data_IF_333357082453
#
_entry.id   IF_333357082453
#
_cell.length_a   1.000
_cell.length_b   1.000
_cell.length_c   1.000
_cell.angle_alpha   90.00
_cell.angle_beta   90.00
_cell.angle_gamma   90.00
#
_symmetry.space_group_name_H-M   'P 1'
#
loop_
_entity.id
_entity.type
_entity.pdbx_description
1 polymer ?
#
# COMPACT_ATOMS: atom_id res chain seq x y z
N UNK A 1 24.33 28.67 0.95
CA UNK A 1 24.71 27.88 0.14
C UNK A 1 23.26 26.78 0.12
N UNK A 2 22.48 26.30 -0.02
CA UNK A 2 21.65 25.06 0.16
C UNK A 2 22.28 23.60 -0.25
N UNK A 3 22.67 23.05 0.73
CA UNK A 3 23.05 21.64 0.13
C UNK A 3 22.39 21.43 -1.08
N UNK A 4 22.72 20.46 -2.03
CA UNK A 4 22.33 20.00 -3.31
C UNK A 4 21.44 18.72 -2.74
N UNK A 5 21.53 18.28 -1.49
CA UNK A 5 20.70 17.25 -1.07
C UNK A 5 19.29 18.04 -0.66
N UNK A 6 19.34 19.22 0.36
CA UNK A 6 18.42 20.38 1.06
C UNK A 6 17.60 21.18 -0.99
N UNK A 7 18.22 20.95 -1.44
CA UNK A 7 17.68 21.24 -3.14
C UNK A 7 16.48 20.35 -3.51
N UNK A 8 17.10 19.01 -3.39
CA UNK A 8 16.36 18.18 -4.01
C UNK A 8 15.35 17.81 -3.11
N UNK A 9 15.23 17.58 -1.79
CA UNK A 9 14.33 17.56 -1.14
C UNK A 9 12.95 18.74 -0.97
N UNK A 10 13.37 20.13 -1.54
CA UNK A 10 12.57 21.44 -1.49
C UNK A 10 11.80 21.38 -2.48
N UNK A 11 12.31 20.72 -3.89
CA UNK A 11 11.79 20.13 -4.83
C UNK A 11 11.18 19.21 -5.07
N UNK A 12 10.85 18.17 -4.19
CA UNK A 12 10.04 17.42 -4.65
C UNK A 12 9.04 17.39 -3.23
N UNK A 13 8.80 17.94 -2.10
CA UNK A 13 8.10 18.96 -1.58
C UNK A 13 7.08 19.92 -2.49
N UNK A 14 7.64 20.96 -3.23
CA UNK A 14 6.86 21.72 -4.01
C UNK A 14 6.37 21.15 -5.22
N UNK A 15 6.60 19.97 -5.54
CA UNK A 15 6.28 19.00 -7.02
C UNK A 15 4.70 18.31 -6.26
N UNK A 16 4.73 18.06 -5.02
CA UNK A 16 3.84 16.96 -4.72
C UNK A 16 2.52 17.65 -3.56
N UNK A 17 2.83 18.83 -3.87
CA UNK A 17 1.30 19.75 -3.05
C UNK A 17 0.55 20.22 -4.11
N UNK A 18 0.23 18.96 -5.03
CA UNK A 18 -1.58 19.20 -6.05
C UNK A 18 -2.23 20.38 -5.01
N UNK A 19 -3.00 20.84 -6.73
CA UNK A 19 -4.43 21.73 -5.74
C UNK A 19 -4.99 20.95 -4.70
N UNK A 20 -6.10 21.74 -3.79
CA UNK A 20 -6.69 21.14 -2.43
C UNK A 20 -7.46 20.33 -3.37
N UNK A 21 -8.43 20.55 -4.60
CA UNK A 21 -9.54 20.08 -5.03
C UNK A 21 -8.94 19.20 -6.15
N UNK A 22 -7.33 18.52 -6.32
CA UNK A 22 -7.29 17.95 -7.54
C UNK A 22 -7.60 16.97 -7.53
N UNK A 23 -8.01 16.03 -6.04
CA UNK A 23 -8.79 14.74 -6.11
C UNK A 23 -9.70 14.40 -7.05
N UNK A 24 -10.85 15.68 -7.35
CA UNK A 24 -12.13 16.06 -8.01
C UNK A 24 -11.81 15.99 -9.60
N UNK A 25 -10.30 15.73 -10.06
CA UNK A 25 -10.14 15.65 -11.62
C UNK A 25 -9.13 14.89 -11.95
N UNK A 26 -10.09 14.27 -12.64
CA UNK A 26 -8.96 13.37 -13.43
C UNK A 26 -8.41 13.65 -14.18
N UNK A 27 -6.88 13.97 -14.77
CA UNK A 27 -5.99 14.74 -15.59
C UNK A 27 -5.08 14.16 -16.15
N UNK A 28 -4.05 14.39 -16.68
CA UNK A 28 -2.64 13.68 -16.88
C UNK A 28 -1.85 14.24 -16.30
N UNK A 29 -1.93 15.55 -15.75
CA UNK A 29 -0.97 16.49 -14.56
C UNK A 29 -1.45 15.49 -13.31
N UNK A 30 -2.43 15.31 -12.75
CA UNK A 30 -2.74 14.74 -12.09
C UNK A 30 -2.20 13.42 -11.62
N UNK A 31 -2.59 12.62 -12.33
CA UNK A 31 -2.24 11.27 -12.73
C UNK A 31 -0.50 10.79 -12.63
N UNK A 32 0.21 11.82 -13.56
CA UNK A 32 1.42 12.11 -13.91
C UNK A 32 1.70 12.35 -11.43
N UNK A 33 1.70 13.14 -11.09
CA UNK A 33 1.73 13.15 -10.01
C UNK A 33 1.38 12.38 -8.93
N UNK A 34 0.38 11.63 -9.19
CA UNK A 34 -0.15 10.15 -8.05
C UNK A 34 0.99 8.73 -8.73
N UNK A 35 1.67 8.87 -10.20
CA UNK A 35 2.65 8.32 -10.52
C UNK A 35 3.72 8.51 -9.69
N UNK A 36 4.01 9.61 -9.60
CA UNK A 36 5.45 10.13 -8.56
C UNK A 36 5.53 9.90 -7.34
N UNK A 37 4.53 9.84 -6.61
CA UNK A 37 4.35 9.48 -5.62
C UNK A 37 4.65 8.15 -5.09
N UNK A 38 3.34 7.32 -5.95
CA UNK A 38 3.97 5.90 -5.85
C UNK A 38 5.01 5.31 -6.17
N UNK A 39 6.02 5.49 -6.67
CA UNK A 39 7.72 5.25 -6.80
C UNK A 39 8.25 6.06 -5.69
N UNK A 40 7.74 6.91 -5.32
CA UNK A 40 8.93 7.20 -4.18
C UNK A 40 8.29 6.40 -2.40
N UNK A 41 6.80 6.27 -2.83
CA UNK A 41 6.52 5.51 -1.60
C UNK A 41 6.01 3.87 -1.89
N UNK A 42 7.06 3.38 -2.41
CA UNK A 42 7.51 1.90 -3.01
C UNK A 42 6.43 1.39 -3.34
N UNK A 43 5.54 1.72 -4.27
CA UNK A 43 4.21 1.33 -5.38
C UNK A 43 4.68 -0.07 -5.58
N UNK A 44 3.32 -0.58 -5.98
CA UNK A 44 2.81 -1.70 -6.66
C UNK A 44 2.25 -1.84 -7.74
N UNK A 45 2.40 -3.02 -8.04
CA UNK A 45 1.52 -3.83 -9.32
C UNK A 45 0.21 -3.96 -9.56
N UNK A 46 -0.63 -3.19 -8.49
CA UNK A 46 -2.28 -2.64 -8.73
C UNK A 46 -2.02 -1.39 -8.32
N UNK A 47 -1.07 -0.62 -8.25
CA UNK A 47 -1.23 0.89 -8.65
C UNK A 47 -1.06 0.79 -9.99
N UNK A 48 0.18 0.32 -10.33
CA UNK A 48 -0.06 0.31 -11.73
C UNK A 48 -0.79 0.24 -12.80
N UNK A 49 -1.29 -1.04 -12.45
CA UNK A 49 -3.04 -1.14 -13.66
C UNK A 49 -4.12 -0.10 -13.48
N UNK A 50 -3.90 0.44 -12.13
CA UNK A 50 -5.23 1.19 -11.91
C UNK A 50 -4.47 3.03 -12.22
N UNK A 51 -3.33 2.67 -12.93
CA UNK A 51 -3.16 4.19 -12.99
C UNK A 51 -3.09 3.98 -15.08
N UNK A 52 -2.27 2.80 -15.26
CA UNK A 52 -2.98 2.79 -16.54
C UNK A 52 -3.94 2.33 -17.17
N UNK A 53 -4.98 2.10 -16.35
CA UNK A 53 -6.77 2.27 -16.61
C UNK A 53 -6.78 3.76 -16.66
N UNK A 54 -6.84 4.81 -15.97
CA UNK A 54 -7.01 6.43 -15.70
C UNK A 54 -6.07 6.89 -17.21
N UNK A 55 -4.92 6.78 -17.68
CA UNK A 55 -4.10 6.72 -18.58
C UNK A 55 -5.00 6.28 -19.83
N UNK A 56 -5.35 5.19 -19.79
CA UNK A 56 -6.75 4.48 -21.06
C UNK A 56 -7.93 5.78 -21.05
N UNK A 57 -8.25 5.84 -20.05
CA UNK A 57 -9.71 6.86 -19.99
C UNK A 57 -9.34 8.02 -20.64
N UNK A 58 -8.46 8.59 -19.95
CA UNK A 58 -8.03 10.05 -20.14
C UNK A 58 -7.64 10.07 -21.86
N UNK A 59 -7.06 9.28 -22.41
CA UNK A 59 -6.72 8.97 -24.00
C UNK A 59 -7.95 8.16 -24.66
N UNK A 60 -9.74 8.23 -24.25
CA UNK A 60 -10.78 7.94 -24.29
C UNK A 60 -10.69 6.75 -25.10
N UNK A 61 -9.85 6.24 -24.38
CA UNK A 61 -9.76 4.96 -25.48
C UNK A 61 -11.17 3.48 -24.07
N UNK A 62 -11.26 3.81 -23.34
CA UNK A 62 -11.94 2.83 -22.68
C UNK A 62 -12.66 4.26 -21.02
N UNK A 63 -14.22 4.03 -21.35
CA UNK A 63 -14.58 4.59 -20.25
C UNK A 63 -14.48 4.64 -18.51
N UNK A 64 -14.10 5.59 -17.96
CA UNK A 64 -13.61 5.85 -16.55
C UNK A 64 -15.15 5.15 -15.92
N UNK A 65 -14.86 3.98 -15.04
CA UNK A 65 -15.45 3.08 -13.77
C UNK A 65 -15.50 3.93 -12.72
N UNK A 66 -16.57 3.28 -12.18
CA UNK A 66 -16.76 3.94 -10.49
C UNK A 66 -15.42 3.98 -9.59
N UNK A 67 -15.12 2.18 -9.77
CA UNK A 67 -13.49 2.26 -8.95
C UNK A 67 -12.60 2.89 -9.61
N UNK A 68 -12.56 3.43 -11.32
CA UNK A 68 -11.07 4.50 -11.31
C UNK A 68 -11.33 5.88 -10.57
N UNK A 69 -12.57 5.80 -10.24
CA UNK A 69 -13.04 7.47 -9.75
C UNK A 69 -12.48 7.55 -8.64
N UNK A 70 -12.92 6.17 -7.12
CA UNK A 70 -12.50 5.62 -6.14
C UNK A 70 -11.45 5.95 -6.02
N UNK A 71 -10.75 5.20 -7.01
CA UNK A 71 -9.14 4.54 -6.75
C UNK A 71 -8.41 5.91 -6.71
N UNK A 72 -8.88 6.83 -7.68
CA UNK A 72 -7.97 7.97 -7.96
C UNK A 72 -8.16 9.26 -6.82
N UNK A 73 -9.80 8.99 -6.48
CA UNK A 73 -9.92 10.53 -5.64
C UNK A 73 -9.38 10.09 -4.28
N UNK A 74 -9.28 8.72 -3.92
CA UNK A 74 -9.11 8.35 -2.50
C UNK A 74 -7.53 8.44 -2.29
N UNK A 75 -6.63 7.92 -4.04
CA UNK A 75 -4.91 8.24 -4.05
C UNK A 75 -4.62 9.22 -3.69
N UNK A 76 -5.20 10.27 -4.29
CA UNK A 76 -4.88 11.50 -4.63
C UNK A 76 -4.73 12.61 -3.25
N UNK A 77 -5.57 12.31 -2.48
CA UNK A 77 -6.09 12.86 -1.01
C UNK A 77 -5.05 12.23 -0.20
N UNK A 78 -5.21 10.40 -0.07
CA UNK A 78 -4.23 10.06 0.98
C UNK A 78 -2.58 10.68 0.54
N UNK A 79 -1.95 11.14 -0.71
CA UNK A 79 -0.66 11.61 -1.32
C UNK A 79 -1.00 12.71 -0.74
N UNK A 80 -1.93 14.10 -0.53
CA UNK A 80 -1.86 14.24 -0.25
C UNK A 80 -1.85 15.18 1.30
N UNK A 81 -2.30 14.17 2.06
CA UNK A 81 -2.58 14.20 3.27
C UNK A 81 -0.88 13.77 3.64
N UNK A 82 -0.22 12.78 3.44
CA UNK A 82 0.82 12.26 3.58
C UNK A 82 1.74 13.22 3.32
N UNK A 83 1.98 13.72 2.02
CA UNK A 83 2.70 15.52 1.79
C UNK A 83 3.10 16.07 2.39
N UNK A 84 2.13 16.63 2.96
CA UNK A 84 1.59 17.58 4.11
C UNK A 84 2.30 16.89 5.57
N UNK A 85 2.31 15.87 5.83
CA UNK A 85 2.55 15.02 7.26
C UNK A 85 3.65 15.01 7.36
N UNK A 86 4.67 14.29 6.09
CA UNK A 86 6.09 14.00 6.00
C UNK A 86 6.85 15.05 5.93
N UNK A 87 8.02 14.48 6.44
CA UNK A 87 9.44 15.54 6.31
C UNK A 87 10.24 15.05 5.60
N UNK A 88 11.44 15.24 5.32
CA UNK A 88 12.85 15.07 4.93
C UNK A 88 12.81 12.91 4.71
N UNK A 89 12.06 12.68 6.09
CA UNK A 89 12.51 11.28 6.76
C UNK A 89 11.74 10.39 5.57
N UNK A 90 11.10 10.71 4.82
CA UNK A 90 9.84 9.63 3.73
C UNK A 90 8.82 9.54 4.70
N UNK A 91 8.25 8.08 3.80
CA UNK A 91 6.85 7.63 4.58
C UNK A 91 7.21 6.80 5.28
N UNK A 92 7.10 6.81 6.72
CA UNK A 92 6.73 5.60 7.55
C UNK A 92 5.20 4.96 7.47
N UNK A 93 5.35 3.98 8.28
CA UNK A 93 3.75 2.94 8.36
C UNK A 93 2.76 4.07 9.17
N UNK A 94 2.79 4.48 10.06
CA UNK A 94 2.03 5.11 11.02
C UNK A 94 1.55 6.03 9.90
N UNK A 95 2.72 7.31 9.63
CA UNK A 95 1.99 8.10 8.37
C UNK A 95 1.16 8.03 7.42
N UNK A 96 1.73 6.68 6.66
CA UNK A 96 0.83 6.17 5.61
C UNK A 96 -0.45 5.68 6.51
N UNK A 97 -0.37 5.21 7.64
CA UNK A 97 -1.50 4.38 7.85
C UNK A 97 -2.75 5.83 7.94
N UNK A 98 -2.36 6.47 9.44
CA UNK A 98 -3.27 7.55 9.30
C UNK A 98 -3.47 8.28 7.90
N UNK A 99 -2.84 8.66 7.47
CA UNK A 99 -3.18 9.70 6.02
C UNK A 99 -3.98 8.09 5.09
N UNK A 100 -4.29 7.36 4.92
CA UNK A 100 -5.00 6.55 4.25
C UNK A 100 -6.33 6.05 4.57
N UNK A 101 -6.25 5.85 6.11
CA UNK A 101 -7.74 5.65 6.81
C UNK A 101 -8.09 7.16 6.95
N UNK A 102 -8.09 8.27 7.23
CA UNK A 102 -8.45 9.91 6.68
C UNK A 102 -8.93 10.10 5.36
N UNK A 103 -7.97 9.49 4.41
CA UNK A 103 -8.82 9.53 2.73
C UNK A 103 -10.20 8.68 2.76
N UNK A 104 -9.50 7.50 3.13
CA UNK A 104 -11.28 6.70 3.47
C UNK A 104 -12.40 7.58 4.02
N UNK A 105 -12.30 7.73 5.20
CA UNK A 105 -13.46 8.51 5.92
C UNK A 105 -14.10 10.06 4.83
N UNK A 106 -12.92 10.59 4.50
CA UNK A 106 -13.15 11.81 3.30
C UNK A 106 -14.36 11.48 2.34
N UNK A 107 -14.09 10.49 1.67
CA UNK A 107 -14.96 9.55 0.85
C UNK A 107 -16.22 8.59 1.17
N UNK A 108 -16.17 8.25 2.48
CA UNK A 108 -16.94 7.50 3.70
C UNK A 108 -16.74 5.63 2.77
N UNK A 109 -15.60 5.23 2.61
CA UNK A 109 -15.22 4.44 1.92
C UNK A 109 -15.13 3.00 2.85
N UNK A 110 -15.68 1.79 2.93
CA UNK A 110 -15.51 0.79 4.01
C UNK A 110 -13.63 0.65 3.05
N UNK A 111 -13.09 0.03 4.65
CA UNK A 111 -11.44 -0.66 4.39
C UNK A 111 -11.67 -1.88 3.38
N UNK A 112 -11.97 -2.24 2.33
CA UNK A 112 -12.12 -2.98 1.60
C UNK A 112 -11.36 -2.66 -0.01
N UNK A 113 -10.57 -3.96 -0.37
CA UNK A 113 -9.66 -2.97 -1.56
C UNK A 113 -10.49 -3.10 -2.57
N UNK A 114 -11.50 -3.96 -2.81
CA UNK A 114 -12.38 -4.36 -4.17
C UNK A 114 -13.24 -2.34 -4.20
N UNK A 115 -13.32 -1.89 -3.34
CA UNK A 115 -13.88 -0.40 -3.60
C UNK A 115 -12.90 0.12 -4.43
N UNK A 116 -11.58 0.27 -4.46
CA UNK A 116 -10.20 0.94 -4.56
C UNK A 116 -9.49 0.13 -5.74
N UNK A 117 -9.41 -1.24 -5.74
CA UNK A 117 -8.78 -1.70 -7.30
C UNK A 117 -9.43 -2.70 -7.84
N UNK A 118 -9.37 -2.92 -9.24
CA UNK A 118 -9.72 -4.04 -9.96
C UNK A 118 -9.24 -5.40 -9.60
N UNK A 119 -10.39 -6.46 -9.98
CA UNK A 119 -9.65 -7.58 -9.63
C UNK A 119 -8.26 -8.15 -10.34
N UNK A 120 -8.40 -7.85 -11.52
CA UNK A 120 -7.22 -7.53 -11.99
C UNK A 120 -5.58 -7.00 -11.47
N UNK A 121 -6.15 -5.79 -10.90
CA UNK A 121 -5.11 -5.08 -10.27
C UNK A 121 -4.47 -5.73 -8.82
N UNK A 122 -5.58 -6.72 -8.02
CA UNK A 122 -5.04 -7.23 -7.10
C UNK A 122 -4.61 -8.31 -6.90
N UNK A 123 -4.82 -9.18 -8.27
CA UNK A 123 -4.45 -10.38 -9.03
C UNK A 123 -2.57 -10.09 -9.35
N UNK A 124 -2.49 -8.68 -9.88
CA UNK A 124 -1.33 -8.64 -9.98
C UNK A 124 -0.13 -7.97 -8.88
N UNK A 125 -1.03 -7.53 -7.54
CA UNK A 125 -0.39 -7.39 -6.76
C UNK A 125 -0.04 -8.92 -5.83
N UNK A 126 -1.18 -9.66 -5.61
CA UNK A 126 -0.76 -11.16 -5.13
C UNK A 126 0.81 -11.46 -5.86
N UNK A 127 0.55 -11.53 -6.81
CA UNK A 127 1.69 -11.97 -7.92
C UNK A 127 3.34 -11.58 -7.89
N UNK A 128 3.02 -9.82 -7.40
CA UNK A 128 4.72 -8.86 -7.37
C UNK A 128 5.13 -10.00 -5.62
N UNK A 129 3.56 -9.74 -4.59
CA UNK A 129 4.46 -9.62 -3.31
C UNK A 129 4.15 -10.82 -2.42
N UNK A 130 3.29 -11.78 -3.70
CA UNK A 130 3.50 -13.40 -2.85
C UNK A 130 3.65 -14.22 -3.90
N UNK A 131 4.41 -13.90 -5.00
CA UNK A 131 4.63 -14.99 -6.56
C UNK A 131 5.08 -16.18 -5.79
N UNK A 132 5.21 -16.76 -4.96
CA UNK A 132 4.73 -18.62 -4.40
C UNK A 132 3.45 -18.92 -3.21
N UNK A 133 2.71 -17.81 -3.84
CA UNK A 133 1.51 -18.31 -3.68
C UNK A 133 0.35 -18.34 -4.17
N UNK A 134 -0.31 -18.95 -4.30
CA UNK A 134 -1.91 -18.91 -5.49
C UNK A 134 -2.97 -18.09 -4.69
N UNK A 135 -3.43 -17.29 -5.41
CA UNK A 135 -4.87 -16.53 -4.78
C UNK A 135 -5.40 -17.36 -3.74
N UNK A 136 -6.22 -18.77 -3.94
CA UNK A 136 -6.77 -19.53 -3.39
C UNK A 136 -6.17 -20.08 -1.98
N UNK A 137 -4.47 -20.11 -2.06
CA UNK A 137 -3.76 -20.83 -0.81
C UNK A 137 -3.62 -18.98 0.30
N UNK A 138 -3.71 -18.42 -0.32
CA UNK A 138 -3.36 -17.03 0.11
C UNK A 138 -4.60 -16.39 1.17
N UNK A 139 -5.69 -16.87 0.63
CA UNK A 139 -7.19 -17.02 1.33
C UNK A 139 -7.16 -17.98 2.13
N UNK A 140 -6.55 -18.54 1.90
CA UNK A 140 -6.73 -20.29 2.90
C UNK A 140 -6.06 -20.11 4.15
N UNK A 141 -4.34 -19.29 3.72
CA UNK A 141 -3.89 -18.95 5.13
C UNK A 141 -4.43 -17.51 6.02
N UNK A 142 -4.65 -16.78 5.24
CA UNK A 142 -5.40 -15.20 5.91
C UNK A 142 -6.51 -15.92 7.27
N UNK A 143 -7.75 -16.91 6.12
CA UNK A 143 -8.63 -17.49 6.85
C UNK A 143 -8.25 -18.40 8.14
N UNK A 144 -6.99 -19.04 8.28
CA UNK A 144 -7.36 -20.39 9.28
C UNK A 144 -5.63 -20.21 9.94
N UNK A 145 -5.30 -19.27 9.72
CA UNK A 145 -3.45 -18.95 10.28
C UNK A 145 -3.54 -17.98 11.50
N UNK A 146 -2.69 -17.82 11.98
CA UNK A 146 -2.36 -16.28 13.08
C UNK A 146 -1.85 -15.67 12.24
N UNK A 147 -1.93 -14.38 12.64
CA UNK A 147 -1.20 -13.00 11.74
C UNK A 147 0.30 -13.40 11.54
N UNK A 148 0.74 -14.16 12.95
CA UNK A 148 2.08 -14.10 12.78
C UNK A 148 2.54 -15.25 11.57
N UNK A 149 1.89 -16.31 11.54
CA UNK A 149 2.00 -17.52 11.11
C UNK A 149 2.15 -17.02 9.06
N UNK A 150 0.99 -16.25 9.06
CA UNK A 150 0.77 -15.60 7.76
C UNK A 150 2.03 -14.86 7.04
N UNK A 151 2.31 -13.85 8.13
CA UNK A 151 2.95 -12.88 7.46
C UNK A 151 4.49 -13.49 7.17
N UNK A 152 5.12 -14.78 8.27
CA UNK A 152 5.80 -15.22 8.31
C UNK A 152 6.00 -15.67 7.15
N UNK A 153 5.37 -16.78 6.97
CA UNK A 153 5.23 -17.32 5.73
C UNK A 153 5.45 -16.72 4.31
N UNK A 154 5.15 -15.59 4.24
CA UNK A 154 5.40 -14.38 2.66
C UNK A 154 6.69 -14.20 2.61
N UNK A 155 7.81 -14.48 3.66
CA UNK A 155 9.18 -14.53 3.82
C UNK A 155 9.45 -15.96 3.73
N UNK A 156 8.73 -16.53 3.14
CA UNK A 156 9.74 -18.14 3.02
C UNK A 156 11.39 -18.04 2.02
N UNK A 157 11.15 -17.14 1.30
CA UNK A 157 12.36 -16.63 0.60
C UNK A 157 13.31 -15.62 1.53
N UNK A 158 14.69 -15.38 1.54
CA UNK A 158 15.09 -14.73 2.89
C UNK A 158 15.37 -13.29 2.03
N UNK A 159 15.32 -13.19 0.44
CA UNK A 159 15.72 -11.95 -0.36
C UNK A 159 14.23 -11.72 -0.34
N UNK A 160 13.27 -12.12 -0.09
CA UNK A 160 11.65 -11.64 -0.89
C UNK A 160 11.28 -10.21 0.77
N UNK A 161 10.63 -9.14 -0.39
CA UNK A 161 10.16 -7.83 0.45
C UNK A 161 8.93 -8.08 0.00
N UNK A 162 7.95 -7.52 1.23
CA UNK A 162 6.69 -7.19 1.17
C UNK A 162 6.69 -6.35 1.60
N UNK A 163 5.50 -4.95 0.55
CA UNK A 163 4.95 -3.77 1.21
C UNK A 163 3.90 -3.70 2.32
N UNK A 164 4.12 -2.73 3.53
CA UNK A 164 3.04 -2.86 4.11
C UNK A 164 1.90 -2.75 3.82
N UNK A 165 1.72 -1.60 3.00
CA UNK A 165 0.10 -1.63 2.46
C UNK A 165 0.03 -3.00 1.84
N UNK A 166 0.31 -4.13 1.32
CA UNK A 166 0.05 -5.02 0.77
C UNK A 166 -0.58 -5.78 1.89
N UNK A 167 0.15 -6.17 3.08
CA UNK A 167 -0.17 -7.03 4.14
C UNK A 167 -1.66 -6.11 5.05
N UNK A 168 -1.51 -5.01 4.53
CA UNK A 168 -3.10 -4.27 4.80
C UNK A 168 -4.08 -4.84 4.03
N UNK A 169 -4.27 -4.59 2.50
CA UNK A 169 -4.85 -5.19 2.00
C UNK A 169 -5.33 -6.60 2.01
N UNK A 170 -4.56 -7.28 1.90
CA UNK A 170 -4.12 -8.45 1.98
C UNK A 170 -5.30 -9.19 3.48
N UNK A 171 -5.55 -8.29 4.73
CA UNK A 171 -6.41 -8.56 5.54
C UNK A 171 -7.53 -7.97 5.51
N UNK A 172 -7.79 -6.77 5.04
CA UNK A 172 -9.07 -6.44 4.82
C UNK A 172 -9.98 -6.75 3.52
N UNK A 173 -9.19 -7.81 2.88
CA UNK A 173 -9.70 -8.48 1.57
C UNK A 173 -10.14 -9.81 2.20
N UNK A 174 -9.82 -10.62 3.12
CA UNK A 174 -9.91 -11.65 3.37
C UNK A 174 -10.64 -12.05 5.10
N UNK A 175 -9.91 -10.76 6.02
CA UNK A 175 -10.16 -11.42 6.97
C UNK A 175 -9.93 -9.99 7.92
N UNK A 176 -11.45 -8.98 7.36
CA UNK A 176 -11.43 -7.14 7.76
C UNK A 176 -11.88 -7.16 9.20
N UNK A 177 -12.38 -8.20 10.19
CA UNK A 177 -12.46 -8.33 11.12
C UNK A 177 -11.26 -7.74 12.53
N UNK A 178 -10.06 -8.47 11.30
CA UNK A 178 -8.37 -8.13 11.95
C UNK A 178 -8.55 -6.70 12.24
N UNK A 179 -8.66 -5.82 11.88
CA UNK A 179 -8.16 -4.49 11.57
C UNK A 179 -9.56 -3.41 12.59
N UNK A 180 -10.71 -3.58 12.36
CA UNK A 180 -11.72 -3.44 13.15
C UNK A 180 -11.06 -3.82 14.64
N UNK A 181 -10.52 -4.85 15.32
CA UNK A 181 -10.19 -5.59 16.55
C UNK A 181 -9.24 -4.99 16.89
N UNK A 182 -8.18 -4.09 15.67
CA UNK A 182 -6.55 -4.06 16.20
C UNK A 182 -5.58 -5.32 16.54
N UNK A 183 -6.37 -6.41 15.75
CA UNK A 183 -5.45 -7.37 15.85
C UNK A 183 -4.56 -7.43 15.14
N UNK A 184 -4.54 -7.11 13.65
CA UNK A 184 -3.65 -6.15 12.71
C UNK A 184 -2.53 -5.48 12.95
N UNK A 185 -2.87 -4.36 13.84
CA UNK A 185 -1.88 -3.64 14.07
C UNK A 185 -1.41 -3.80 15.16
N UNK A 186 -1.70 -4.14 16.29
CA UNK A 186 -1.10 -4.94 17.68
C UNK A 186 -0.13 -6.37 16.77
N UNK A 187 -0.36 -7.03 16.18
CA UNK A 187 0.53 -7.97 15.67
C UNK A 187 1.42 -7.34 14.99
N UNK A 188 1.33 -6.60 13.93
CA UNK A 188 2.43 -6.08 13.32
C UNK A 188 4.13 -5.55 13.79
N UNK A 189 2.86 -4.57 14.70
CA UNK A 189 3.96 -3.97 16.10
C UNK A 189 4.56 -4.77 17.05
N UNK A 190 4.46 -6.32 17.26
CA UNK A 190 5.32 -7.40 18.06
C UNK A 190 6.00 -7.99 16.94
N UNK A 191 5.86 -8.30 15.80
CA UNK A 191 6.46 -8.94 14.44
C UNK A 191 7.67 -7.76 14.09
N UNK A 192 7.17 -6.68 13.99
CA UNK A 192 8.55 -5.72 13.83
C UNK A 192 9.30 -4.90 14.74
N UNK A 193 9.20 -5.35 16.28
CA UNK A 193 9.71 -4.60 17.51
C UNK A 193 11.11 -5.17 17.27
N UNK A 194 11.86 -4.17 18.18
CA UNK A 194 13.45 -4.08 18.28
C UNK A 194 13.88 -5.89 18.69
N UNK A 195 14.71 -6.33 17.37
CA UNK A 195 15.13 -7.90 17.30
C UNK A 195 13.95 -8.55 16.82
N UNK A 196 13.06 -8.00 16.65
CA UNK A 196 12.04 -9.26 16.04
C UNK A 196 12.07 -10.01 14.48
N UNK A 197 10.68 -10.36 14.62
CA UNK A 197 10.91 -11.42 13.11
C UNK A 197 11.33 -10.74 11.91
N UNK A 198 11.01 -9.55 12.11
CA UNK A 198 10.74 -9.10 10.58
C UNK A 198 11.39 -7.50 10.74
N UNK A 199 11.69 -6.93 9.65
CA UNK A 199 12.17 -5.42 9.81
C UNK A 199 11.61 -4.72 9.03
N UNK A 200 11.62 -3.47 9.28
CA UNK A 200 11.23 -2.18 8.09
C UNK A 200 12.60 -1.90 7.94
N UNK A 201 12.67 -1.80 5.96
CA UNK A 201 13.50 -1.34 5.52
C UNK A 201 12.99 0.03 4.45
N UNK A 202 13.59 0.39 3.66
CA UNK A 202 13.07 1.99 3.07
C UNK A 202 11.56 1.88 2.58
N UNK A 203 10.38 3.21 2.99
CA UNK A 203 9.25 2.83 2.39
C UNK A 203 8.47 1.67 2.23
N UNK A 204 8.00 1.39 3.90
CA UNK A 204 7.32 0.75 4.18
C UNK A 204 7.56 -0.98 3.99
N UNK A 205 8.85 -0.83 3.45
CA UNK A 205 8.82 -2.40 2.82
C UNK A 205 9.61 -2.78 4.04
N UNK A 206 9.21 -4.89 4.14
CA UNK A 206 9.33 -5.40 5.14
C UNK A 206 10.07 -6.42 4.95
N UNK A 207 11.07 -7.63 5.94
CA UNK A 207 11.83 -7.95 5.26
C UNK A 207 12.24 -9.12 6.79
N UNK A 208 12.79 -10.43 6.03
CA UNK A 208 13.07 -11.16 7.47
C UNK A 208 13.76 -10.40 8.31
N UNK A 209 13.70 -10.29 9.96
CA UNK A 209 14.64 -10.06 10.49
C UNK A 209 15.55 -11.40 11.43
N UNK A 210 16.49 -10.78 12.33
CA UNK A 210 17.60 -12.04 12.75
C UNK A 210 16.62 -12.99 13.55
N UNK A 211 15.42 -12.69 14.15
CA UNK A 211 14.31 -13.59 14.89
C UNK A 211 13.65 -14.11 14.22
N UNK A 212 13.41 -14.29 12.90
CA UNK A 212 12.65 -15.14 11.85
C UNK A 212 12.47 -16.32 12.03
N UNK A 213 11.41 -16.92 11.70
CA UNK A 213 11.63 -18.43 11.88
C UNK A 213 10.71 -18.99 11.37
N UNK A 214 10.92 -20.40 10.12
CA UNK A 214 9.88 -20.83 9.24
C UNK A 214 8.43 -21.13 10.02
N UNK A 215 7.42 -20.77 9.99
CA UNK A 215 6.04 -21.12 10.90
C UNK A 215 5.75 -22.15 10.46
N UNK A 216 4.63 -23.21 11.64
CA UNK A 216 4.44 -24.23 11.25
C UNK A 216 2.76 -24.17 10.75
N UNK A 217 2.08 -24.16 9.45
CA UNK A 217 1.17 -23.72 8.61
C UNK A 217 0.53 -25.19 8.44
N UNK A 218 -1.52 -25.06 8.99
CA UNK A 218 -2.01 -25.87 8.68
C UNK A 218 -2.03 -26.10 7.00
N UNK A 219 -2.48 -27.90 6.83
CA UNK A 219 -2.41 -28.46 5.53
C UNK A 219 -3.79 -27.88 5.36
N UNK A 220 -3.83 -27.26 4.05
CA UNK A 220 -4.89 -27.19 3.08
C UNK A 220 -6.00 -28.08 2.49
#
# INVERSE_FOLDING_TARGET
MKNKEQAKTDKIDSVLIGDEDGYRTISPSNVALLRSWFKLSGGSAAQDIMLQRLDEAIAERQPLTDTDQRFFAHSYRAMQRCASACGPKGINIDVWNNCHIAAMEDFRLADDPLLLYTPEALKADDLQQAPCHSRDYLEFLVRNESIVNVVCSLFADPAHIVSFPYLDRLYSRYRPEVHRNLEFSSSIEVLLSENGPLEIVQNMKIRRGAAWRMPELKKM
#
